data_IF_151381651509
#
_entry.id   IF_151381651509
#
_cell.length_a   1.000
_cell.length_b   1.000
_cell.length_c   1.000
_cell.angle_alpha   90.00
_cell.angle_beta   90.00
_cell.angle_gamma   90.00
#
_symmetry.space_group_name_H-M   'P 1'
#
loop_
_entity.id
_entity.type
_entity.pdbx_description
1 polymer ?
#
# COMPACT_ATOMS: atom_id res chain seq x y z
N UNK A 1 15.90 -7.91 -4.18
CA UNK A 1 16.47 -6.50 -3.45
C UNK A 1 15.91 -6.61 -2.44
N UNK A 2 15.72 -7.75 -1.28
CA UNK A 2 14.96 -7.18 -0.29
C UNK A 2 15.20 -8.09 1.02
N UNK A 3 16.45 -8.71 1.19
CA UNK A 3 16.78 -9.08 2.34
C UNK A 3 16.97 -7.95 4.09
N UNK A 4 16.69 -6.14 3.26
CA UNK A 4 17.34 -5.66 4.13
C UNK A 4 16.31 -5.07 5.03
N UNK A 5 14.75 -4.85 3.65
CA UNK A 5 13.55 -4.49 4.42
C UNK A 5 12.78 -5.33 5.55
N UNK A 6 12.98 -7.08 5.34
CA UNK A 6 12.58 -7.83 6.49
C UNK A 6 13.31 -8.09 7.52
N UNK A 7 14.51 -7.97 7.70
CA UNK A 7 15.29 -7.21 8.78
C UNK A 7 14.80 -5.56 9.82
N UNK A 8 15.00 -4.88 8.36
CA UNK A 8 14.46 -3.59 9.13
C UNK A 8 13.19 -3.37 9.66
N UNK A 9 11.92 -4.03 9.46
CA UNK A 9 10.85 -4.42 10.25
C UNK A 9 10.68 -4.54 11.52
N UNK A 10 11.92 -5.97 11.44
CA UNK A 10 11.56 -6.19 13.00
C UNK A 10 12.15 -5.33 14.17
N UNK A 11 13.64 -4.35 13.30
CA UNK A 11 14.39 -3.33 14.55
C UNK A 11 14.34 -1.79 13.04
N UNK A 12 13.16 -1.20 13.11
CA UNK A 12 13.29 -0.05 12.33
C UNK A 12 13.96 1.18 12.56
N UNK A 13 14.57 1.16 13.67
CA UNK A 13 14.97 1.67 14.55
C UNK A 13 16.74 1.14 14.48
N UNK A 14 17.08 0.32 14.01
CA UNK A 14 18.52 -0.13 13.95
C UNK A 14 19.08 0.68 12.54
N UNK A 15 18.69 1.17 11.98
CA UNK A 15 19.36 1.49 10.34
C UNK A 15 18.13 2.36 9.58
N UNK A 16 18.47 3.22 9.06
CA UNK A 16 17.70 4.40 8.11
C UNK A 16 17.07 3.60 7.18
N UNK A 17 15.65 3.58 6.88
CA UNK A 17 14.50 3.26 5.92
C UNK A 17 15.09 3.36 4.30
N UNK A 18 15.58 2.31 3.63
CA UNK A 18 16.16 2.57 2.34
C UNK A 18 14.74 3.33 1.13
N UNK A 19 14.75 4.06 0.70
CA UNK A 19 13.81 4.94 0.19
C UNK A 19 13.21 3.72 -1.02
N UNK A 20 14.36 3.19 -2.11
CA UNK A 20 14.28 1.68 -2.57
C UNK A 20 12.94 0.78 -2.39
N UNK A 21 13.00 0.70 -0.52
CA UNK A 21 12.09 -0.33 -0.57
C UNK A 21 10.72 -0.21 -0.44
N UNK A 22 10.69 0.96 -0.33
CA UNK A 22 9.16 2.01 -0.24
C UNK A 22 7.99 1.24 -1.29
N UNK A 23 8.52 0.60 -2.27
CA UNK A 23 7.23 0.23 -3.37
C UNK A 23 7.16 -1.75 -2.75
N UNK A 24 8.03 -2.37 -2.20
CA UNK A 24 7.57 -4.00 -2.06
C UNK A 24 6.93 -3.35 -0.02
N UNK A 25 7.42 -2.37 0.48
CA UNK A 25 6.52 -1.96 1.94
C UNK A 25 5.01 -1.76 2.22
N UNK A 26 5.13 -0.88 0.84
CA UNK A 26 3.61 -0.50 0.87
C UNK A 26 2.67 -1.79 0.10
N UNK A 27 3.38 -2.09 -0.90
CA UNK A 27 2.50 -3.93 -1.59
C UNK A 27 2.53 -4.61 -0.81
N UNK A 28 3.48 -5.03 0.43
CA UNK A 28 2.70 -5.80 1.51
C UNK A 28 2.33 -5.13 2.60
N UNK A 29 1.84 -3.97 2.86
CA UNK A 29 1.08 -3.27 3.64
C UNK A 29 0.00 -3.56 3.19
N UNK A 30 -0.52 -3.51 1.66
CA UNK A 30 -1.95 -3.47 1.37
C UNK A 30 -1.94 -5.30 1.01
N UNK A 31 -1.02 -5.94 0.99
CA UNK A 31 -1.55 -7.17 1.40
C UNK A 31 -2.34 -7.81 2.90
N UNK A 32 -1.51 -7.25 3.78
CA UNK A 32 -1.65 -7.04 5.13
C UNK A 32 -3.21 -6.61 5.10
N UNK A 33 -3.71 -5.60 4.31
CA UNK A 33 -5.11 -5.14 4.56
C UNK A 33 -6.28 -6.04 3.63
N UNK A 34 -5.66 -6.59 2.65
CA UNK A 34 -6.42 -7.79 2.29
C UNK A 34 -6.88 -8.89 2.66
N UNK A 35 -6.36 -9.16 3.75
CA UNK A 35 -6.22 -10.44 4.91
C UNK A 35 -6.68 -10.38 6.11
N UNK A 36 -7.28 -8.88 6.33
CA UNK A 36 -7.91 -8.35 7.38
C UNK A 36 -9.10 -7.97 7.37
N UNK A 37 -9.75 -6.77 8.06
CA UNK A 37 -10.54 -6.01 7.76
C UNK A 37 -11.15 -5.70 6.45
N UNK A 38 -10.63 -5.27 6.00
CA UNK A 38 -10.18 -4.77 4.28
C UNK A 38 -10.51 -5.33 3.27
N UNK A 39 -10.40 -6.83 3.24
CA UNK A 39 -10.17 -7.66 2.59
C UNK A 39 -11.72 -7.76 1.45
N UNK A 40 -12.83 -7.17 1.55
CA UNK A 40 -13.65 -6.57 0.45
C UNK A 40 -12.93 -5.57 -0.59
N UNK A 41 -12.18 -4.99 -0.32
CA UNK A 41 -11.40 -4.22 -1.44
C UNK A 41 -10.72 -4.51 -2.48
N UNK A 42 -10.24 -5.97 -1.78
CA UNK A 42 -9.27 -6.61 -2.52
C UNK A 42 -10.26 -7.82 -3.01
N UNK A 43 -11.05 -8.04 -4.18
CA UNK A 43 -11.87 -8.84 -4.72
C UNK A 43 -11.35 -10.04 -5.11
N UNK A 44 -9.99 -10.23 -5.27
CA UNK A 44 -9.30 -11.38 -5.83
C UNK A 44 -7.81 -10.80 -5.65
N UNK A 45 -6.55 -11.69 -5.93
CA UNK A 45 -5.30 -11.17 -6.10
C UNK A 45 -4.77 -9.94 -7.28
N UNK A 46 -5.45 -10.62 -8.19
CA UNK A 46 -5.63 -9.62 -9.35
C UNK A 46 -6.03 -7.71 -9.38
N UNK A 47 -6.59 -8.17 -8.38
CA UNK A 47 -6.79 -6.47 -7.84
C UNK A 47 -5.75 -5.77 -7.22
N UNK A 48 -4.60 -6.37 -6.41
CA UNK A 48 -3.44 -5.98 -6.04
C UNK A 48 -2.76 -6.14 -6.84
N UNK A 49 -2.76 -6.82 -7.41
CA UNK A 49 -1.76 -6.63 -9.19
C UNK A 49 -2.05 -5.47 -10.02
N UNK A 50 -3.27 -5.61 -10.32
CA UNK A 50 -3.67 -4.19 -10.90
C UNK A 50 -3.15 -2.96 -10.25
N UNK A 51 -3.28 -2.60 -8.88
CA UNK A 51 -2.99 -1.49 -7.87
C UNK A 51 -1.21 -1.22 -8.20
N UNK A 52 -0.68 -1.88 -7.57
CA UNK A 52 0.79 -2.19 -8.23
C UNK A 52 1.12 -1.65 -9.69
N UNK A 53 0.50 -2.43 -10.91
CA UNK A 53 0.76 -2.17 -11.82
C UNK A 53 0.36 -0.66 -12.46
N UNK A 54 -0.81 -0.33 -11.97
CA UNK A 54 -1.07 1.02 -11.88
C UNK A 54 -0.09 1.96 -11.41
N UNK A 55 0.17 1.54 -10.25
CA UNK A 55 0.80 3.27 -9.44
C UNK A 55 2.61 2.31 -10.30
N UNK A 56 3.74 1.55 -10.08
CA UNK A 56 4.66 1.21 -10.76
C UNK A 56 5.06 1.32 -12.51
N UNK A 57 4.15 1.32 -13.38
CA UNK A 57 3.69 1.11 -14.51
C UNK A 57 4.33 0.29 -14.54
N UNK A 58 4.06 -1.22 -14.58
CA UNK A 58 4.19 -2.53 -14.88
C UNK A 58 3.40 -3.76 -15.69
N UNK A 59 4.06 -4.28 -16.72
CA UNK A 59 3.04 -5.32 -17.12
C UNK A 59 2.26 -6.05 -16.00
N UNK A 60 1.40 -7.18 -16.70
CA UNK A 60 1.04 -8.25 -15.91
C UNK A 60 1.90 -8.72 -14.80
N UNK A 61 3.09 -9.32 -15.45
CA UNK A 61 4.09 -9.99 -15.44
C UNK A 61 4.69 -9.62 -13.91
N UNK A 62 5.13 -8.41 -14.36
CA UNK A 62 6.04 -7.33 -13.56
C UNK A 62 5.30 -7.37 -11.82
N UNK A 63 4.13 -7.08 -11.94
CA UNK A 63 3.21 -6.56 -11.20
C UNK A 63 3.09 -7.88 -10.12
N UNK A 64 2.64 -9.17 -11.12
CA UNK A 64 2.89 -10.45 -9.84
C UNK A 64 3.67 -10.71 -9.15
N UNK A 65 5.07 -10.91 -10.41
CA UNK A 65 6.18 -10.74 -9.43
C UNK A 65 6.51 -9.97 -8.23
N UNK A 66 6.33 -8.75 -8.68
CA UNK A 66 6.30 -7.62 -7.56
C UNK A 66 5.33 -7.66 -6.39
N UNK A 67 4.32 -8.83 -6.08
CA UNK A 67 3.03 -9.12 -5.39
C UNK A 67 3.93 -9.89 -4.68
N UNK A 68 4.35 -11.65 -5.58
CA UNK A 68 5.41 -12.47 -4.49
C UNK A 68 6.20 -11.98 -3.59
N UNK A 69 7.04 -10.70 -4.60
CA UNK A 69 8.12 -10.28 -3.53
C UNK A 69 7.41 -9.55 -1.81
N UNK A 70 6.16 -8.52 -2.07
CA UNK A 70 5.34 -8.18 -1.48
C UNK A 70 5.20 -9.44 -0.34
N UNK A 71 4.46 -10.52 -1.03
CA UNK A 71 4.05 -11.55 0.36
C UNK A 71 5.34 -11.83 0.93
N UNK A 72 6.95 -12.22 0.50
CA UNK A 72 7.63 -12.60 1.26
C UNK A 72 8.05 -11.63 2.05
N UNK A 73 7.85 -10.15 2.14
CA UNK A 73 8.21 -9.56 3.07
C UNK A 73 6.76 -9.38 4.00
N UNK A 74 5.91 -9.23 3.54
CA UNK A 74 4.47 -9.31 5.05
C UNK A 74 4.71 -10.49 5.44
N UNK A 75 5.01 -11.82 5.09
CA UNK A 75 5.35 -12.94 5.69
C UNK A 75 5.94 -12.95 6.91
N UNK A 76 7.35 -11.84 6.64
CA UNK A 76 8.34 -11.74 7.73
C UNK A 76 8.53 -10.25 8.30
N UNK A 77 7.08 -9.68 8.22
CA UNK A 77 6.44 -8.46 9.20
C UNK A 77 6.21 -9.07 10.77
N UNK A 78 5.86 -7.37 11.12
CA UNK A 78 5.71 -8.03 12.73
C UNK A 78 4.05 -8.30 12.22
N UNK A 79 3.60 -9.58 13.14
CA UNK A 79 1.82 -9.66 13.27
C UNK A 79 1.28 -8.72 13.77
N UNK A 80 1.76 -7.59 14.16
CA UNK A 80 1.01 -7.07 14.93
C UNK A 80 0.52 -5.21 13.94
N UNK A 81 -0.13 -5.69 13.27
CA UNK A 81 -1.03 -4.61 12.00
C UNK A 81 -0.56 -3.48 12.04
N UNK A 82 -1.41 -2.75 12.94
CA UNK A 82 -1.28 -1.35 13.77
C UNK A 82 0.52 -1.25 13.36
N UNK A 83 1.21 -1.97 14.34
CA UNK A 83 2.47 -1.56 14.45
C UNK A 83 3.51 -1.56 13.18
N UNK A 84 2.93 -2.24 12.44
CA UNK A 84 3.48 -2.35 10.92
C UNK A 84 2.90 -1.40 10.04
N UNK A 85 2.18 -0.97 10.18
CA UNK A 85 1.21 0.56 9.65
C UNK A 85 2.35 1.68 10.37
N UNK A 86 2.16 2.08 11.62
CA UNK A 86 2.76 2.93 12.16
C UNK A 86 4.35 3.26 11.67
N UNK A 87 5.06 1.83 11.30
CA UNK A 87 6.31 2.36 11.18
C UNK A 87 7.04 2.55 9.61
N UNK A 88 5.76 2.55 9.02
CA UNK A 88 6.22 2.62 7.03
C UNK A 88 5.02 4.10 7.00
N UNK A 89 3.84 4.68 7.93
CA UNK A 89 3.93 5.80 8.24
C UNK A 89 5.11 6.89 8.48
N UNK A 90 6.08 6.43 9.33
CA UNK A 90 7.41 7.13 9.32
C UNK A 90 8.31 7.13 8.65
N UNK A 91 8.48 6.14 7.97
CA UNK A 91 9.73 5.89 7.26
C UNK A 91 9.44 6.06 5.87
N UNK A 92 8.37 5.48 5.41
CA UNK A 92 7.80 6.15 3.67
C UNK A 92 7.10 7.74 3.91
N UNK A 93 7.90 8.44 2.43
CA UNK A 93 7.62 9.23 2.60
C UNK A 93 5.52 9.64 2.20
N UNK A 94 5.39 10.67 2.43
CA UNK A 94 3.82 11.01 2.54
C UNK A 94 3.76 11.18 0.62
N UNK A 95 4.52 11.57 0.39
CA UNK A 95 3.59 11.62 -1.40
C UNK A 95 3.93 10.24 -1.89
N UNK A 96 4.67 9.49 -1.23
CA UNK A 96 4.39 7.72 -1.39
C UNK A 96 3.23 6.57 -1.71
N UNK A 97 2.95 6.89 -0.32
CA UNK A 97 1.89 6.58 0.11
C UNK A 97 0.55 7.24 -0.79
N UNK A 98 0.20 8.87 -0.79
CA UNK A 98 -0.90 8.77 -1.18
C UNK A 98 -0.73 8.66 -2.96
N UNK A 99 0.37 8.31 -3.47
CA UNK A 99 -0.22 8.02 -4.61
C UNK A 99 -0.14 6.40 -4.82
N UNK A 100 0.02 5.62 -3.95
CA UNK A 100 -0.63 4.56 -4.09
C UNK A 100 -1.78 4.67 -3.42
N UNK A 101 -2.54 5.13 -2.53
CA UNK A 101 -3.72 5.26 -2.39
C UNK A 101 -4.66 6.15 -3.33
N UNK A 102 -4.24 6.86 -4.34
CA UNK A 102 -4.54 7.42 -5.59
C UNK A 102 -5.22 6.41 -6.64
N UNK A 103 -4.27 5.11 -6.76
CA UNK A 103 -3.93 3.89 -7.40
C UNK A 103 -5.09 2.83 -6.97
N UNK A 104 -5.05 2.96 -5.58
CA UNK A 104 -6.03 1.75 -5.01
C UNK A 104 -7.63 2.29 -5.03
N UNK A 105 -7.76 3.83 -5.30
CA UNK A 105 -8.84 4.42 -5.92
C UNK A 105 -9.33 4.33 -6.80
N UNK A 106 -8.46 4.64 -8.03
CA UNK A 106 -8.66 3.97 -9.74
C UNK A 106 -8.97 3.16 -10.18
N UNK A 107 -8.49 1.83 -9.51
CA UNK A 107 -8.63 0.90 -9.77
C UNK A 107 -9.99 0.30 -9.18
N UNK A 108 -10.21 0.38 -7.75
CA UNK A 108 -11.44 -0.35 -6.81
C UNK A 108 -12.66 0.45 -7.82
N UNK A 109 -12.71 1.46 -8.05
CA UNK A 109 -13.48 2.38 -8.87
C UNK A 109 -13.77 1.82 -10.57
N UNK A 110 -13.08 1.36 -11.26
CA UNK A 110 -12.46 0.82 -12.35
C UNK A 110 -13.41 -0.57 -12.52
N UNK A 111 -12.51 -1.01 -11.59
CA UNK A 111 -13.53 -2.68 -11.40
C UNK A 111 -14.77 -2.79 -10.57
N UNK A 112 -14.99 -1.80 -10.42
CA UNK A 112 -16.89 -1.54 -10.14
C UNK A 112 -17.05 -2.57 -8.42
N UNK A 113 -15.75 -2.15 -7.65
CA UNK A 113 -15.65 -2.96 -6.24
C UNK A 113 -16.26 -1.83 -5.18
N UNK A 114 -15.69 -0.73 -5.32
CA UNK A 114 -16.50 0.58 -4.45
C UNK A 114 -16.30 1.81 -5.17
N UNK A 115 -17.30 2.58 -4.41
CA UNK A 115 -16.95 4.23 -4.68
C UNK A 115 -15.91 4.79 -4.27
N UNK A 116 -15.49 6.00 -4.88
CA UNK A 116 -14.57 6.56 -4.17
C UNK A 116 -14.66 7.23 -2.80
N UNK A 117 -16.21 7.04 -2.74
CA UNK A 117 -16.94 7.65 -1.52
C UNK A 117 -16.62 6.47 -0.14
N UNK A 118 -16.69 5.19 -0.99
CA UNK A 118 -17.00 4.20 0.07
C UNK A 118 -15.60 4.22 1.71
N UNK A 119 -17.13 4.14 2.67
CA UNK A 119 -16.55 4.51 4.11
C UNK A 119 -15.28 3.18 4.31
N UNK A 120 -15.13 1.78 4.25
CA UNK A 120 -14.21 0.53 4.21
C UNK A 120 -13.30 1.40 3.10
N UNK A 121 -12.88 2.27 2.01
CA UNK A 121 -11.92 2.41 1.36
C UNK A 121 -11.33 3.92 2.07
N UNK A 122 -12.04 4.89 2.91
CA UNK A 122 -11.70 5.80 3.29
C UNK A 122 -11.34 5.81 4.72
N UNK A 123 -11.67 4.48 5.41
CA UNK A 123 -11.15 3.77 6.87
C UNK A 123 -9.36 2.94 6.00
N UNK A 124 -9.50 2.23 4.95
CA UNK A 124 -7.57 1.89 4.71
C UNK A 124 -7.08 2.81 4.76
N UNK A 125 -7.22 3.97 3.69
CA UNK A 125 -6.52 5.10 3.29
C UNK A 125 -6.49 5.76 4.94
N UNK A 126 -6.53 5.81 5.67
CA UNK A 126 -6.64 6.31 7.10
C UNK A 126 -5.67 5.60 7.88
N UNK A 127 -5.98 4.77 8.06
CA UNK A 127 -5.37 3.39 9.38
C UNK A 127 -4.69 3.11 8.58
N UNK A 128 -4.15 2.73 7.51
CA UNK A 128 -3.79 1.72 6.86
C UNK A 128 -2.60 2.73 6.24
N UNK A 129 -2.73 3.33 5.62
CA UNK A 129 -1.57 4.45 4.42
C UNK A 129 -1.71 5.47 4.93
N UNK A 130 -1.89 5.72 6.11
CA UNK A 130 -1.92 7.33 7.03
C UNK A 130 -2.43 8.45 5.86
N UNK A 131 -3.23 8.39 4.65
CA UNK A 131 -3.30 9.48 3.82
C UNK A 131 -4.56 10.11 4.52
N UNK A 132 -5.31 11.37 4.12
CA UNK A 132 -6.16 11.87 4.33
C UNK A 132 -6.95 11.87 3.15
N UNK A 133 -8.06 11.61 3.15
CA UNK A 133 -9.36 11.50 1.57
C UNK A 133 -9.19 13.05 1.32
N UNK A 134 -8.58 14.19 2.12
CA UNK A 134 -8.83 15.62 1.71
C UNK A 134 -8.04 15.81 1.00
N UNK A 135 -6.79 15.10 0.77
CA UNK A 135 -5.54 15.23 0.62
C UNK A 135 -5.20 14.98 -1.08
N UNK A 136 -6.38 13.77 -1.38
CA UNK A 136 -6.82 13.28 -2.85
C UNK A 136 -7.04 13.72 -3.35
N UNK A 137 -7.90 15.01 -3.14
CA UNK A 137 -8.35 15.98 -4.03
C UNK A 137 -6.98 16.98 -4.56
N UNK A 138 -6.68 17.12 -5.74
CA UNK A 138 -5.60 17.38 -6.11
C UNK A 138 -5.95 19.19 -5.84
N UNK A 139 -5.61 19.96 -6.02
CA UNK A 139 -5.64 21.31 -5.10
C UNK A 139 -6.99 21.60 -6.08
N UNK A 140 -7.57 22.38 -5.75
CA UNK A 140 -8.62 22.48 -6.38
C UNK A 140 -8.63 23.88 -7.40
N UNK A 141 -8.32 24.26 -8.46
CA UNK A 141 -7.82 25.51 -9.08
C UNK A 141 -8.11 26.67 -8.51
N UNK A 142 -6.96 27.05 -8.15
CA UNK A 142 -7.19 28.66 -7.42
C UNK A 142 -7.31 28.94 -8.88
N UNK A 143 -8.47 29.47 -8.97
CA UNK A 143 -8.53 30.46 -10.29
C UNK A 143 -8.15 31.44 -11.26
#
# INVERSE_FOLDING_TARGET
MGRNLRFWLARPDAAPFDPGDAPLALGALLLRAARTDYAGLFSAPATLDAILARRYDLTAAEAAEMREACERVEDAAPQDSLRFAAVLHVAVCYHERLAIALSLIEVTAALGICHPDDPLLAALLQAVLGVHPVDLESPRRAG
#
